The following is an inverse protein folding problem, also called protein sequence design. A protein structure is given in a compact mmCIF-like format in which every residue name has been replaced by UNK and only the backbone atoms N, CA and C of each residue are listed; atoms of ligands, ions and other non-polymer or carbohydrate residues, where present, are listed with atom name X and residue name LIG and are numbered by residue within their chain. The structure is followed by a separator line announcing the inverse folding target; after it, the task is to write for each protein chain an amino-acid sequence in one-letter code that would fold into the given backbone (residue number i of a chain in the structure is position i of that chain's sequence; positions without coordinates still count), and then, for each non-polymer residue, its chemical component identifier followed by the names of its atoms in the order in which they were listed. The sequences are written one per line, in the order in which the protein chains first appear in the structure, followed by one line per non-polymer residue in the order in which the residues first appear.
data_IF_953015956638
#
_entry.id   IF_953015956638
#
_cell.length_a   1.000
_cell.length_b   1.000
_cell.length_c   1.000
_cell.angle_alpha   90.00
_cell.angle_beta   90.00
_cell.angle_gamma   90.00
#
_symmetry.space_group_name_H-M   'P 1'
#
loop_
_entity.id
_entity.type
_entity.pdbx_description
1 polymer ?
#
# COMPACT_ATOMS: atom_id res chain seq x y z
N UNK A 1 24.57 63.80 32.89
CA UNK A 1 23.64 62.98 32.04
C UNK A 1 24.64 61.76 32.37
N UNK A 2 24.38 60.84 33.03
CA UNK A 2 25.25 59.74 33.86
C UNK A 2 25.46 58.30 32.48
N UNK A 3 26.41 58.03 31.84
CA UNK A 3 26.91 57.13 31.13
C UNK A 3 26.79 55.79 31.33
N UNK A 4 26.40 55.65 33.24
CA UNK A 4 26.73 54.31 33.30
C UNK A 4 25.38 53.50 33.61
N UNK A 5 24.34 53.99 33.16
CA UNK A 5 23.32 53.26 33.23
C UNK A 5 23.07 52.07 31.91
N UNK A 6 23.59 52.48 30.95
CA UNK A 6 23.66 51.54 29.41
C UNK A 6 23.98 50.51 29.44
N UNK A 7 25.18 50.27 30.53
CA UNK A 7 26.28 49.07 30.16
C UNK A 7 25.86 47.91 30.82
N UNK A 8 24.88 48.10 32.03
CA UNK A 8 24.44 47.48 32.71
C UNK A 8 22.87 46.45 32.37
N UNK A 9 22.43 47.14 31.46
CA UNK A 9 20.73 46.98 30.81
C UNK A 9 21.57 45.63 29.46
N UNK A 10 22.49 45.90 28.75
CA UNK A 10 23.12 44.97 27.50
C UNK A 10 23.81 44.03 28.21
N UNK A 11 24.36 43.52 29.58
CA UNK A 11 24.75 42.46 30.04
C UNK A 11 23.52 41.57 30.18
N UNK A 12 22.67 41.97 30.86
CA UNK A 12 21.45 41.18 31.40
C UNK A 12 20.86 40.33 30.40
N UNK A 13 20.96 41.14 29.28
CA UNK A 13 20.14 41.00 27.54
C UNK A 13 21.25 39.55 26.95
N UNK A 14 22.12 39.22 27.43
CA UNK A 14 23.22 38.68 26.72
C UNK A 14 23.14 37.48 27.38
N UNK A 15 22.69 37.43 28.65
CA UNK A 15 23.01 36.21 29.60
C UNK A 15 21.59 35.15 29.55
N UNK A 16 20.86 35.57 29.59
CA UNK A 16 19.24 35.45 28.99
C UNK A 16 18.84 34.35 27.57
N UNK A 17 19.74 35.12 26.53
CA UNK A 17 20.48 34.12 25.07
C UNK A 17 20.68 33.00 25.20
N UNK A 18 21.85 33.07 26.25
CA UNK A 18 22.60 31.58 26.07
C UNK A 18 21.82 31.02 27.28
N UNK A 19 21.32 31.31 28.11
CA UNK A 19 20.52 30.25 29.02
C UNK A 19 19.36 29.79 27.99
N UNK A 20 18.78 30.38 26.66
CA UNK A 20 17.90 29.93 26.09
C UNK A 20 18.25 28.65 24.67
N UNK A 21 19.83 29.47 24.65
CA UNK A 21 20.30 28.05 23.89
C UNK A 21 20.63 26.61 24.15
N UNK A 22 21.29 26.80 25.46
CA UNK A 22 21.64 25.54 26.45
C UNK A 22 20.03 24.79 26.71
N UNK A 23 19.15 25.12 26.79
CA UNK A 23 17.97 24.90 27.01
C UNK A 23 17.34 24.04 25.68
N UNK A 24 17.79 24.67 24.35
CA UNK A 24 17.68 24.39 23.27
C UNK A 24 18.12 22.77 23.26
N UNK A 25 19.73 23.24 22.95
CA UNK A 25 20.60 21.83 22.64
C UNK A 25 20.25 20.80 23.49
N UNK A 26 20.07 20.81 24.72
CA UNK A 26 19.69 19.70 25.71
C UNK A 26 18.29 19.53 25.49
N UNK A 27 17.47 19.34 24.99
CA UNK A 27 16.48 19.28 24.29
C UNK A 27 16.65 18.90 22.92
N UNK A 28 17.09 18.53 22.11
CA UNK A 28 17.76 18.02 20.80
C UNK A 28 18.22 16.86 21.31
N UNK A 29 19.43 17.08 21.93
CA UNK A 29 20.18 15.78 22.42
C UNK A 29 19.02 14.88 23.31
N UNK A 30 18.30 15.06 23.97
CA UNK A 30 17.22 14.23 24.70
C UNK A 30 16.52 13.66 23.75
N UNK A 31 16.22 14.30 22.30
CA UNK A 31 15.42 13.83 21.10
C UNK A 31 16.26 12.76 20.90
N UNK A 32 17.15 12.94 20.35
CA UNK A 32 18.35 12.37 19.47
C UNK A 32 18.09 10.81 20.33
N UNK A 33 18.66 10.87 21.78
CA UNK A 33 18.64 9.74 22.63
C UNK A 33 17.64 8.86 22.55
N UNK A 34 16.21 9.60 22.50
CA UNK A 34 15.28 8.72 22.76
C UNK A 34 14.34 8.22 21.17
N UNK A 35 15.72 8.73 20.09
CA UNK A 35 15.28 7.63 19.00
C UNK A 35 16.51 6.68 18.72
N UNK A 36 17.40 6.95 19.21
CA UNK A 36 18.38 5.92 19.14
C UNK A 36 17.77 4.82 19.80
N UNK A 37 16.94 4.69 21.25
CA UNK A 37 16.84 4.14 22.40
C UNK A 37 16.15 3.63 21.59
N UNK A 38 14.51 4.08 21.02
CA UNK A 38 13.31 3.57 20.24
C UNK A 38 14.10 2.57 18.98
N UNK A 39 14.73 2.82 18.31
CA UNK A 39 15.63 1.96 17.25
C UNK A 39 16.14 1.25 17.50
N UNK A 40 17.03 0.96 18.74
CA UNK A 40 17.63 -0.28 19.40
C UNK A 40 16.21 -1.33 19.90
N UNK A 41 15.72 -0.61 20.69
CA UNK A 41 14.61 -1.60 20.91
C UNK A 41 13.98 -2.11 20.13
N UNK A 42 13.66 -1.13 18.74
CA UNK A 42 12.36 -1.86 18.09
C UNK A 42 13.68 -3.28 17.01
N UNK A 43 14.82 -2.80 16.91
CA UNK A 43 15.83 -3.97 15.96
C UNK A 43 15.95 -5.00 17.25
N UNK A 44 16.25 -4.80 18.64
CA UNK A 44 16.58 -6.29 19.30
C UNK A 44 14.71 -6.78 19.37
N UNK A 45 14.03 -6.04 19.43
CA UNK A 45 11.92 -6.93 19.93
C UNK A 45 12.45 -7.60 18.52
N UNK A 46 12.69 -6.66 17.24
CA UNK A 46 12.57 -7.36 15.94
C UNK A 46 13.35 -8.79 15.48
N UNK A 47 14.69 -8.62 16.29
CA UNK A 47 15.53 -9.43 16.28
C UNK A 47 15.26 -11.21 17.23
N UNK A 48 14.95 -10.65 18.38
CA UNK A 48 14.17 -11.40 19.37
C UNK A 48 12.94 -12.42 18.49
N UNK A 49 12.05 -11.51 17.97
CA UNK A 49 11.30 -12.14 17.22
C UNK A 49 11.55 -13.19 16.01
N UNK A 50 12.57 -12.84 15.13
CA UNK A 50 13.40 -13.64 14.40
C UNK A 50 14.10 -14.77 15.24
N UNK A 51 14.55 -14.94 16.10
CA UNK A 51 15.74 -16.16 16.91
C UNK A 51 14.31 -16.94 17.22
N UNK A 52 13.12 -16.42 18.18
CA UNK A 52 12.45 -17.20 18.35
C UNK A 52 11.65 -17.91 17.17
N UNK A 53 11.32 -17.02 16.59
CA UNK A 53 10.74 -18.47 14.76
C UNK A 53 11.76 -19.15 14.23
N UNK A 54 13.47 -18.61 14.42
CA UNK A 54 13.99 -19.94 14.24
C UNK A 54 14.23 -20.93 14.82
N UNK A 55 14.34 -20.69 16.24
CA UNK A 55 14.77 -21.76 17.39
C UNK A 55 13.48 -22.87 17.52
N UNK A 56 12.33 -22.00 17.04
CA UNK A 56 10.84 -23.12 17.05
C UNK A 56 11.43 -24.59 15.65
N UNK A 57 11.48 -24.40 14.95
CA UNK A 57 12.25 -25.04 14.28
C UNK A 57 13.30 -26.03 14.28
N UNK A 58 12.85 -27.27 15.30
CA UNK A 58 13.59 -28.78 14.60
C UNK A 58 13.83 -28.79 13.60
N UNK A 59 14.87 -28.68 13.13
CA UNK A 59 15.53 -29.25 11.49
C UNK A 59 15.78 -30.51 11.80
N UNK A 60 15.07 -31.08 11.45
CA UNK A 60 15.30 -32.84 10.81
C UNK A 60 15.83 -32.30 9.68
N UNK A 61 17.29 -33.43 9.61
CA UNK A 61 18.36 -33.29 8.22
C UNK A 61 17.53 -33.37 7.19
N UNK A 62 18.85 -32.69 6.45
CA UNK A 62 18.84 -33.29 4.75
C UNK A 62 18.01 -32.40 3.85
N UNK A 63 18.20 -30.79 4.17
CA UNK A 63 18.09 -29.83 3.01
C UNK A 63 18.79 -30.06 2.12
N UNK A 64 18.13 -30.25 1.13
CA UNK A 64 18.59 -30.67 -0.43
C UNK A 64 19.35 -28.68 -0.81
N UNK A 65 20.49 -28.04 -1.10
CA UNK A 65 20.89 -26.85 -1.53
C UNK A 65 20.17 -26.80 -2.57
N UNK A 66 19.44 -27.13 -3.73
CA UNK A 66 18.92 -26.96 -4.95
C UNK A 66 18.35 -25.31 -4.98
N UNK A 67 19.05 -24.99 -5.59
CA UNK A 67 18.23 -22.98 -6.28
C UNK A 67 17.02 -23.14 -6.17
N UNK A 68 16.17 -22.43 -5.33
CA UNK A 68 14.68 -22.44 -5.02
C UNK A 68 14.01 -22.13 -6.97
N UNK A 69 13.62 -23.73 -7.60
CA UNK A 69 13.59 -23.05 -8.89
C UNK A 69 12.01 -21.85 -8.97
N UNK A 70 12.47 -21.57 -9.36
CA UNK A 70 10.91 -20.20 -10.36
C UNK A 70 9.58 -20.58 -9.27
N UNK A 71 9.50 -20.63 -8.43
CA UNK A 71 7.92 -20.56 -7.85
C UNK A 71 7.02 -19.66 -8.38
N UNK A 72 6.32 -20.52 -9.57
CA UNK A 72 5.38 -19.47 -10.14
C UNK A 72 4.51 -18.41 -9.01
N UNK A 73 3.92 -17.27 -9.10
CA UNK A 73 3.74 -16.06 -9.16
C UNK A 73 2.42 -16.79 -8.07
N UNK A 74 2.22 -16.97 -6.80
CA UNK A 74 0.63 -17.68 -6.28
C UNK A 74 -0.13 -16.26 -5.69
N UNK A 75 -0.87 -16.20 -6.68
CA UNK A 75 -2.07 -15.12 -6.56
C UNK A 75 -3.07 -15.19 -5.46
N UNK A 76 -2.80 -16.56 -5.18
CA UNK A 76 -4.12 -16.84 -3.86
C UNK A 76 -3.72 -17.16 -2.23
N UNK A 77 -2.31 -17.09 -2.59
CA UNK A 77 -1.58 -16.99 -0.93
C UNK A 77 -2.27 -16.03 -0.05
N UNK A 78 -2.87 -14.86 -0.45
CA UNK A 78 -3.44 -14.60 0.01
C UNK A 78 -5.10 -14.52 1.03
N UNK A 79 -5.50 -15.48 0.29
CA UNK A 79 -6.71 -16.44 0.77
C UNK A 79 -6.53 -17.74 1.32
N UNK A 80 -5.30 -18.33 1.20
CA UNK A 80 -5.09 -19.45 1.78
C UNK A 80 -3.41 -19.72 2.91
N UNK A 81 -2.60 -19.20 2.88
CA UNK A 81 -1.46 -18.44 3.77
C UNK A 81 -1.46 -17.84 5.04
N UNK A 82 -2.06 -18.72 5.87
CA UNK A 82 -2.23 -18.55 7.25
C UNK A 82 -1.61 -17.68 8.01
N UNK A 83 0.00 -17.76 7.41
CA UNK A 83 1.22 -17.71 8.35
C UNK A 83 1.51 -16.25 7.45
N UNK A 84 1.07 -15.36 6.26
CA UNK A 84 1.49 -14.91 5.81
C UNK A 84 -0.02 -13.50 6.08
N UNK A 85 -1.05 -13.96 6.17
CA UNK A 85 -2.14 -13.08 6.82
C UNK A 85 -1.94 -12.76 8.30
N UNK A 86 -1.16 -13.67 9.01
CA UNK A 86 -1.44 -13.52 10.49
C UNK A 86 0.10 -12.45 10.73
N UNK A 87 0.69 -12.26 9.54
CA UNK A 87 1.99 -11.48 9.59
C UNK A 87 1.25 -9.99 8.94
N UNK A 88 0.97 -10.32 7.65
CA UNK A 88 0.82 -8.81 7.42
C UNK A 88 -0.71 -8.02 8.09
N UNK A 89 -1.62 -8.57 8.77
CA UNK A 89 -2.36 -8.68 10.00
C UNK A 89 -1.75 -7.87 11.32
N UNK A 90 -0.73 -8.54 11.57
CA UNK A 90 0.01 -8.55 12.64
C UNK A 90 0.54 -6.43 12.77
N UNK A 91 1.26 -6.35 11.37
CA UNK A 91 1.83 -5.19 10.81
C UNK A 91 0.97 -4.28 10.84
N UNK A 92 0.02 -4.74 10.33
CA UNK A 92 -1.00 -3.82 10.14
C UNK A 92 -2.25 -3.06 11.74
N UNK A 93 -2.06 -4.11 12.72
CA UNK A 93 -1.96 -3.89 14.32
C UNK A 93 -1.52 -2.72 14.72
N UNK A 94 0.08 -2.97 14.57
CA UNK A 94 1.24 -2.40 15.00
C UNK A 94 1.08 -1.10 14.01
N UNK A 95 0.79 -0.67 13.11
CA UNK A 95 0.25 1.00 12.41
C UNK A 95 -0.21 1.19 12.98
N UNK A 96 -2.06 0.49 13.14
CA UNK A 96 -3.33 1.03 13.89
C UNK A 96 -2.84 1.46 15.60
N UNK A 97 -2.22 1.04 16.41
CA UNK A 97 -1.49 1.44 17.25
C UNK A 97 -0.74 2.73 17.52
N UNK A 98 0.50 2.55 16.63
CA UNK A 98 1.19 4.05 16.30
C UNK A 98 0.06 5.37 16.16
N UNK A 99 -0.69 4.98 15.38
CA UNK A 99 -1.58 6.15 14.95
C UNK A 99 -2.33 6.90 15.98
N UNK A 100 -2.77 5.67 16.22
CA UNK A 100 -4.30 5.87 17.52
C UNK A 100 -3.06 6.68 18.98
N UNK A 101 -1.44 6.39 18.83
CA UNK A 101 -1.01 7.11 20.20
C UNK A 101 -0.09 8.13 20.05
N UNK A 102 -0.63 8.59 18.64
CA UNK A 102 0.31 9.86 18.09
C UNK A 102 -0.21 10.58 16.70
N UNK A 103 -1.71 11.01 17.28
CA UNK A 103 -2.25 11.19 15.85
C UNK A 103 -2.07 12.29 15.86
N UNK A 104 -1.18 13.39 16.01
CA UNK A 104 -0.78 14.85 15.52
C UNK A 104 0.62 14.16 14.68
N UNK A 105 1.28 13.42 14.88
CA UNK A 105 2.41 12.80 14.27
C UNK A 105 1.84 11.83 12.82
N UNK A 106 0.75 12.03 12.40
CA UNK A 106 0.64 10.14 11.36
C UNK A 106 -0.61 10.76 10.90
N UNK A 107 -0.45 11.11 9.45
CA UNK A 107 -1.70 11.75 8.54
C UNK A 107 -2.69 10.86 7.42
N UNK A 108 -3.57 10.94 7.61
CA UNK A 108 -4.20 10.38 5.81
C UNK A 108 -3.40 9.52 4.98
N UNK A 109 -2.54 10.52 4.61
CA UNK A 109 -1.59 10.22 3.24
C UNK A 109 -1.00 9.45 4.20
N UNK A 110 -0.07 9.36 5.24
CA UNK A 110 0.60 8.86 5.55
C UNK A 110 0.09 7.09 6.20
N UNK A 111 -1.20 6.86 6.45
CA UNK A 111 -1.86 5.50 6.49
C UNK A 111 -2.15 5.15 5.14
N UNK A 112 -2.37 5.99 4.10
CA UNK A 112 -2.58 5.54 2.86
C UNK A 112 -1.30 4.92 2.11
N UNK A 113 -0.07 5.74 2.48
CA UNK A 113 1.07 5.11 1.80
C UNK A 113 1.56 3.92 2.47
N UNK A 114 1.85 4.01 3.97
CA UNK A 114 1.69 2.59 4.49
C UNK A 114 0.90 1.44 4.32
N UNK A 115 -0.68 1.64 4.19
CA UNK A 115 -1.64 0.11 3.23
C UNK A 115 -0.87 0.30 2.24
N UNK A 116 -0.70 0.68 1.37
CA UNK A 116 -0.28 0.87 -0.08
C UNK A 116 1.38 -0.02 -0.13
N UNK A 117 2.63 0.58 0.88
CA UNK A 117 3.29 -0.28 1.09
C UNK A 117 3.17 -1.78 1.32
N UNK A 118 2.50 -1.85 2.69
CA UNK A 118 2.31 -3.13 3.15
C UNK A 118 1.09 -4.18 2.07
N UNK A 119 0.16 -3.82 1.55
CA UNK A 119 -0.92 -4.52 0.70
C UNK A 119 -0.92 -4.66 -0.75
N UNK A 120 0.28 -3.52 -1.21
CA UNK A 120 -0.28 -3.02 -2.74
C UNK A 120 0.90 -3.62 -3.90
N UNK A 121 2.25 -3.77 -3.28
CA UNK A 121 3.28 -4.60 -3.96
C UNK A 121 3.01 -6.09 -4.33
N UNK A 122 1.95 -6.64 -3.95
CA UNK A 122 2.00 -8.76 -3.57
C UNK A 122 1.27 -8.41 -5.32
N UNK A 123 1.41 -9.76 -5.79
CA UNK A 123 1.12 -10.34 -7.03
C UNK A 123 -0.09 -10.41 -7.06
N UNK A 124 -1.37 -10.64 -5.82
CA UNK A 124 -2.90 -10.59 -5.81
C UNK A 124 -3.41 -9.15 -5.17
N UNK A 125 -2.47 -8.09 -5.40
CA UNK A 125 -2.52 -6.44 -4.84
C UNK A 125 -3.54 -6.40 -6.07
N UNK A 126 -4.57 -5.21 -5.67
CA UNK A 126 -4.69 -4.30 -7.34
C UNK A 126 -5.59 -5.26 -7.95
N UNK A 127 -6.54 -5.96 -7.65
CA UNK A 127 -7.21 -7.21 -7.81
C UNK A 127 -8.25 -6.45 -9.35
N UNK A 128 -8.05 -7.21 -10.24
CA UNK A 128 -8.77 -6.61 -11.57
C UNK A 128 -9.59 -7.48 -11.79
N UNK A 129 -11.07 -7.01 -11.36
CA UNK A 129 -12.23 -7.58 -11.53
C UNK A 129 -13.04 -6.94 -13.08
N UNK A 130 -12.58 -6.75 -13.90
CA UNK A 130 -13.26 -6.10 -15.14
C UNK A 130 -12.19 -5.05 -15.90
N UNK A 131 -12.46 -4.64 -16.72
CA UNK A 131 -12.16 -3.67 -17.70
C UNK A 131 -13.71 -2.85 -18.95
N UNK A 132 -13.33 -1.58 -18.99
CA UNK A 132 -14.34 -1.06 -19.49
C UNK A 132 -13.83 -0.84 -20.78
N UNK A 133 -15.16 -0.58 -21.83
CA UNK A 133 -15.19 -0.72 -23.37
C UNK A 133 -14.35 -0.05 -24.08
N UNK A 134 -14.13 1.27 -23.65
CA UNK A 134 -12.79 2.23 -24.07
C UNK A 134 -11.69 1.92 -23.39
N UNK A 135 -11.25 1.66 -22.14
CA UNK A 135 -10.04 1.04 -22.71
C UNK A 135 -9.77 -0.21 -23.51
N UNK A 136 -10.90 -1.06 -23.64
CA UNK A 136 -11.17 -2.48 -24.61
C UNK A 136 -10.15 -2.06 -25.76
N UNK A 137 -11.32 -0.77 -26.21
CA UNK A 137 -10.96 -0.55 -27.73
C UNK A 137 -9.82 0.27 -27.71
N UNK A 138 -9.42 1.02 -26.93
CA UNK A 138 -7.69 1.44 -27.17
C UNK A 138 -6.37 0.07 -26.74
N UNK A 139 -6.64 -1.65 -26.42
CA UNK A 139 -6.26 -2.18 -26.41
C UNK A 139 -6.26 -2.96 -27.72
N UNK A 140 -7.49 -2.65 -28.80
CA UNK A 140 -7.54 -3.69 -30.40
C UNK A 140 -6.77 -2.09 -30.66
N UNK A 141 -6.68 -1.02 -30.52
CA UNK A 141 -5.83 -0.02 -31.33
C UNK A 141 -4.17 0.00 -31.40
N UNK A 142 -3.80 -1.34 -30.35
CA UNK A 142 -2.63 -1.04 -29.69
C UNK A 142 -2.16 -2.89 -30.13
N UNK A 143 -2.98 -3.49 -31.17
CA UNK A 143 -2.92 -5.15 -31.14
C UNK A 143 -2.93 -5.62 -30.42
N UNK A 144 -3.89 -5.22 -28.68
CA UNK A 144 -3.94 -6.00 -27.95
C UNK A 144 -2.55 -6.02 -27.02
N UNK A 145 -1.52 -5.00 -27.22
CA UNK A 145 -0.22 -4.96 -26.56
C UNK A 145 -0.52 -3.62 -25.42
N UNK A 146 0.39 -3.64 -24.42
CA UNK A 146 -0.37 -2.89 -23.08
C UNK A 146 0.38 -1.28 -23.87
N UNK A 147 -0.91 -0.59 -24.23
CA UNK A 147 -0.29 0.70 -24.18
C UNK A 147 0.51 1.71 -23.16
N UNK A 148 1.23 2.17 -23.82
CA UNK A 148 2.36 3.25 -22.70
C UNK A 148 1.07 4.11 -22.27
N UNK A 149 0.93 4.52 -20.43
CA UNK A 149 0.38 5.60 -19.99
C UNK A 149 -0.86 6.40 -20.58
N UNK A 150 -1.82 5.00 -21.03
CA UNK A 150 -2.97 5.55 -21.78
C UNK A 150 -3.88 4.90 -20.71
N UNK A 151 -3.68 3.53 -19.92
CA UNK A 151 -4.64 3.14 -19.27
C UNK A 151 -3.96 2.61 -17.83
N UNK A 152 -5.07 2.76 -17.20
CA UNK A 152 -4.65 3.05 -15.87
C UNK A 152 -5.90 0.95 -15.06
N UNK A 153 -5.30 0.99 -13.91
CA UNK A 153 -6.32 0.82 -12.92
C UNK A 153 -6.68 0.81 -11.96
N UNK A 154 -8.02 1.77 -12.27
CA UNK A 154 -8.96 2.32 -11.14
C UNK A 154 -9.18 1.37 -10.44
N UNK A 155 -10.06 1.93 -9.14
CA UNK A 155 -9.92 1.93 -8.07
C UNK A 155 -11.74 1.93 -7.97
N UNK A 156 -12.39 0.74 -7.47
CA UNK A 156 -14.11 1.16 -7.36
C UNK A 156 -14.09 1.77 -6.69
N UNK A 157 -12.86 1.53 -5.05
CA UNK A 157 -12.97 2.39 -4.06
C UNK A 157 -12.05 3.21 -3.92
N UNK A 158 -11.62 4.17 -3.30
CA UNK A 158 -10.15 4.87 -3.56
C UNK A 158 -9.31 3.99 -2.47
N UNK A 159 -8.00 3.89 -2.34
CA UNK A 159 -7.17 3.36 -1.21
C UNK A 159 -6.88 4.54 0.09
N UNK A 160 -6.95 5.61 -0.22
CA UNK A 160 -7.59 6.87 0.72
C UNK A 160 -8.32 6.86 1.38
N UNK A 161 -9.47 6.49 1.18
CA UNK A 161 -10.98 6.02 1.59
C UNK A 161 -10.59 4.78 2.36
N UNK A 162 -10.42 3.50 1.90
CA UNK A 162 -9.65 2.43 2.60
C UNK A 162 -9.09 2.47 3.98
N UNK A 163 -8.14 3.35 3.86
CA UNK A 163 -6.66 3.77 4.87
C UNK A 163 -7.72 4.74 5.49
N UNK A 164 -8.13 5.54 5.67
CA UNK A 164 -9.35 6.30 6.60
C UNK A 164 -9.87 5.12 7.63
N UNK A 165 -10.43 4.44 6.68
CA UNK A 165 -11.68 3.46 7.98
C UNK A 165 -10.83 2.82 8.71
N UNK A 166 -9.43 2.09 7.78
CA UNK A 166 -8.71 1.12 9.07
C UNK A 166 -8.11 1.73 10.06
N UNK A 167 -7.97 2.87 10.09
CA UNK A 167 -6.85 3.65 10.81
C UNK A 167 -7.48 4.98 11.36
N UNK A 168 -8.36 5.62 11.23
CA UNK A 168 -8.92 6.63 11.61
C UNK A 168 -10.42 6.44 12.39
N UNK A 169 -11.52 5.87 11.82
CA UNK A 169 -12.53 6.04 11.60
C UNK A 169 -13.15 4.80 12.83
N UNK A 170 -12.12 3.55 12.51
CA UNK A 170 -11.97 2.64 13.95
C UNK A 170 -12.02 3.04 14.77
N UNK A 171 -12.49 2.57 15.83
CA UNK A 171 -12.20 2.74 17.25
C UNK A 171 -11.21 1.36 18.01
N UNK A 172 -10.90 0.33 17.48
CA UNK A 172 -9.98 -0.69 17.59
C UNK A 172 -9.78 -1.27 16.13
N UNK A 173 -8.60 -1.54 16.47
CA UNK A 173 -8.29 -2.65 15.10
C UNK A 173 -9.06 -3.88 14.44
N UNK A 174 -9.32 -3.63 13.07
CA UNK A 174 -10.36 -4.48 12.61
C UNK A 174 -9.63 -6.26 12.97
N UNK A 175 -10.26 -7.04 13.36
CA UNK A 175 -10.15 -8.80 13.34
C UNK A 175 -9.62 -9.20 12.35
N UNK A 176 -8.80 -10.00 12.19
CA UNK A 176 -8.26 -11.03 10.83
C UNK A 176 -8.51 -11.01 9.71
N UNK A 177 -9.92 -11.58 10.20
CA UNK A 177 -10.31 -12.18 9.26
C UNK A 177 -11.36 -11.23 8.85
N UNK A 178 -11.81 -10.15 9.34
CA UNK A 178 -12.69 -8.53 8.82
C UNK A 178 -11.97 -7.87 8.17
N UNK A 179 -10.25 -7.78 8.28
CA UNK A 179 -9.69 -7.08 7.49
C UNK A 179 -9.11 -7.27 6.71
N UNK A 180 -9.21 -8.75 5.86
CA UNK A 180 -8.76 -9.47 4.63
C UNK A 180 -10.14 -8.91 3.83
N UNK A 181 -11.38 -9.27 4.23
CA UNK A 181 -12.37 -9.46 3.92
C UNK A 181 -12.86 -7.80 3.52
N UNK A 182 -12.50 -6.80 4.23
CA UNK A 182 -12.55 -5.39 4.19
C UNK A 182 -11.75 -5.07 3.03
N UNK A 183 -10.42 -5.51 3.30
CA UNK A 183 -9.27 -4.77 2.31
C UNK A 183 -9.42 -5.52 1.12
N UNK A 184 -9.47 -6.37 1.05
CA UNK A 184 -9.87 -7.62 -0.20
C UNK A 184 -10.95 -6.68 -1.37
N UNK A 185 -11.93 -6.79 -0.45
CA UNK A 185 -13.68 -6.18 -1.15
C UNK A 185 -13.32 -4.72 -2.08
N UNK A 186 -12.21 -3.83 -1.05
CA UNK A 186 -11.73 -2.43 -1.38
C UNK A 186 -11.07 -2.48 -2.56
N UNK A 187 -9.93 -3.37 -2.33
CA UNK A 187 -8.84 -3.56 -3.74
C UNK A 187 -9.16 -4.06 -4.70
N UNK A 188 -10.44 -3.86 -5.15
CA UNK A 188 -11.02 -4.39 -6.79
C UNK A 188 -10.48 -3.29 -7.60
N UNK A 189 -9.89 -3.42 -9.09
CA UNK A 189 -9.96 -2.22 -9.87
C UNK A 189 -10.28 -2.74 -11.30
N UNK A 190 -10.39 -1.93 -12.06
CA UNK A 190 -11.50 -2.37 -13.10
C UNK A 190 -9.60 -1.67 -14.21
N UNK A 191 -9.38 -1.90 -15.56
CA UNK A 191 -9.05 -1.81 -16.65
C UNK A 191 -9.26 -0.50 -17.39
N UNK A 192 -9.31 0.58 -16.93
CA UNK A 192 -9.53 1.78 -17.49
C UNK A 192 -8.77 2.85 -18.19
N UNK A 193 -9.30 4.15 -19.17
CA UNK A 193 -8.78 5.02 -19.64
C UNK A 193 -7.88 5.88 -18.71
N UNK A 194 -6.96 6.39 -18.87
CA UNK A 194 -6.41 7.92 -18.21
C UNK A 194 -7.74 8.74 -17.76
N UNK A 195 -8.72 8.94 -18.62
CA UNK A 195 -9.59 10.12 -19.02
C UNK A 195 -10.83 10.01 -17.74
N UNK A 196 -11.43 8.37 -17.96
CA UNK A 196 -12.75 7.87 -16.99
C UNK A 196 -11.79 8.09 -15.79
N UNK A 197 -10.77 7.28 -15.31
CA UNK A 197 -10.32 7.64 -14.38
C UNK A 197 -10.13 8.51 -13.27
N UNK A 198 -9.69 9.95 -14.34
CA UNK A 198 -9.47 11.34 -13.26
C UNK A 198 -11.30 11.96 -13.80
N UNK A 199 -11.87 11.77 -14.22
CA UNK A 199 -13.23 12.40 -15.04
C UNK A 199 -13.97 11.13 -14.50
N UNK A 200 -14.96 11.30 -13.00
CA UNK A 200 -16.17 10.84 -12.66
C UNK A 200 -16.80 11.37 -12.61
N UNK A 201 -17.53 11.69 -13.52
CA UNK A 201 -19.24 12.57 -13.39
C UNK A 201 -19.83 11.94 -12.21
N UNK A 202 -20.37 12.91 -11.46
CA UNK A 202 -20.80 12.73 -10.25
C UNK A 202 -20.08 11.79 -9.25
N UNK A 203 -19.10 11.26 -9.46
CA UNK A 203 -18.15 10.15 -8.73
C UNK A 203 -18.45 9.10 -9.06
N UNK A 204 -19.68 8.67 -10.42
CA UNK A 204 -20.14 7.48 -10.46
C UNK A 204 -19.00 6.86 -11.30
N UNK A 205 -18.78 5.41 -10.77
CA UNK A 205 -17.87 4.66 -11.48
C UNK A 205 -18.34 4.03 -12.99
N UNK A 206 -17.70 4.03 -13.65
CA UNK A 206 -17.64 3.66 -15.11
C UNK A 206 -18.44 2.43 -15.30
N UNK A 207 -19.50 1.80 -16.14
CA UNK A 207 -19.55 0.28 -16.09
C UNK A 207 -18.52 -0.88 -17.08
N UNK A 208 -18.22 -1.88 -16.64
CA UNK A 208 -17.19 -2.34 -17.53
C UNK A 208 -17.72 -4.03 -17.20
N UNK A 209 -16.67 -4.73 -18.55
CA UNK A 209 -16.99 -6.29 -18.73
C UNK A 209 -16.60 -6.74 -17.77
N UNK A 210 -16.95 -7.48 -16.73
CA UNK A 210 -15.96 -8.52 -16.02
C UNK A 210 -15.62 -9.83 -16.32
N UNK A 211 -14.39 -9.55 -15.51
CA UNK A 211 -13.40 -10.27 -15.80
C UNK A 211 -13.05 -11.38 -14.75
N UNK A 212 -13.60 -12.59 -14.54
CA UNK A 212 -13.55 -13.83 -13.90
C UNK A 212 -12.27 -14.02 -13.15
N UNK A 213 -11.74 -13.98 -11.90
CA UNK A 213 -11.24 -13.98 -11.19
C UNK A 213 -10.25 -14.98 -11.15
N UNK A 214 -10.71 -16.40 -11.49
CA UNK A 214 -10.52 -17.78 -11.61
C UNK A 214 -9.12 -17.30 -12.62
N UNK A 215 -9.35 -16.15 -13.46
CA UNK A 215 -8.48 -16.28 -14.78
C UNK A 215 -7.00 -15.91 -14.49
N UNK A 216 -6.97 -15.80 -13.26
CA UNK A 216 -5.58 -14.91 -12.86
C UNK A 216 -4.67 -13.96 -13.85
N UNK A 217 -5.91 -12.86 -14.34
CA UNK A 217 -5.45 -11.94 -15.49
C UNK A 217 -4.91 -11.01 -14.99
N UNK A 218 -3.90 -10.21 -15.44
CA UNK A 218 -3.74 -8.89 -15.20
C UNK A 218 -3.15 -8.83 -13.64
N UNK A 219 -1.93 -9.75 -13.00
CA UNK A 219 -1.63 -9.99 -11.78
C UNK A 219 -0.76 -8.32 -11.47
N UNK A 220 -0.38 -8.08 -10.39
CA UNK A 220 0.46 -7.20 -10.12
C UNK A 220 1.93 -7.33 -10.47
N UNK A 221 2.26 -6.29 -10.89
CA UNK A 221 3.41 -5.87 -10.94
C UNK A 221 5.17 -5.80 -10.38
N UNK A 222 4.73 -4.51 -9.94
CA UNK A 222 5.39 -3.77 -9.10
C UNK A 222 5.07 -3.04 -8.14
N UNK A 223 3.97 -2.12 -8.35
CA UNK A 223 2.94 -2.02 -7.30
C UNK A 223 1.52 -1.31 -7.79
N UNK A 224 1.71 -0.18 -8.79
CA UNK A 224 0.48 -0.02 -9.34
C UNK A 224 0.22 -0.27 -10.58
N UNK A 225 1.68 -0.90 -11.32
CA UNK A 225 1.08 -1.61 -12.47
C UNK A 225 0.70 -2.97 -12.49
N UNK A 226 0.69 -3.10 -14.17
CA UNK A 226 -0.01 -4.78 -13.97
C UNK A 226 0.85 -5.98 -14.86
N UNK A 227 0.70 -6.90 -14.59
CA UNK A 227 1.95 -7.83 -15.83
C UNK A 227 1.06 -7.64 -16.48
N UNK A 228 1.77 -7.79 -17.93
CA UNK A 228 0.90 -8.16 -19.95
C UNK A 228 1.20 -8.76 -20.50
N UNK A 229 0.94 -10.26 -20.18
CA UNK A 229 1.74 -11.57 -20.72
C UNK A 229 0.87 -11.69 -22.04
N UNK A 230 1.56 -13.16 -22.53
CA UNK A 230 0.75 -13.79 -23.53
C UNK A 230 -1.34 -14.12 -23.14
N UNK A 231 -1.33 -14.55 -21.87
CA UNK A 231 -2.64 -14.73 -21.84
C UNK A 231 -3.65 -13.12 -21.59
N UNK A 232 -3.19 -12.53 -20.83
CA UNK A 232 -3.72 -11.05 -20.52
C UNK A 232 -4.04 -10.80 -22.19
N UNK A 233 -3.17 -11.12 -23.40
CA UNK A 233 -3.60 -10.72 -25.24
C UNK A 233 -4.50 -11.53 -25.59
N UNK A 234 -4.30 -12.81 -25.46
CA UNK A 234 -4.86 -13.55 -25.88
C UNK A 234 -6.45 -13.75 -25.41
N UNK A 235 -7.15 -13.40 -23.53
CA UNK A 235 -8.30 -13.10 -23.43
C UNK A 235 -8.56 -11.50 -24.13
N UNK A 236 -7.90 -10.91 -24.07
CA UNK A 236 -8.42 -9.14 -24.71
C UNK A 236 -9.04 -9.40 -26.34
N UNK A 237 -7.92 -10.03 -26.73
CA UNK A 237 -8.61 -10.36 -28.54
C UNK A 237 -10.20 -11.28 -28.51
N UNK A 238 -9.91 -12.47 -27.53
CA UNK A 238 -11.44 -13.02 -27.41
C UNK A 238 -12.37 -12.29 -26.86
N UNK A 239 -12.18 -11.60 -26.43
CA UNK A 239 -13.27 -10.54 -25.64
C UNK A 239 -14.03 -9.18 -26.37
N UNK A 240 -12.47 -8.86 -27.29
CA UNK A 240 -12.61 -7.99 -27.68
C UNK A 240 -13.59 -8.92 -29.42
N UNK A 241 -13.34 -9.46 -29.74
CA UNK A 241 -14.21 -10.37 -31.19
C UNK A 241 -15.68 -11.31 -30.67
N UNK A 242 -15.96 -11.17 -29.29
CA UNK A 242 -17.18 -11.49 -28.87
C UNK A 242 -17.99 -10.11 -28.72
N UNK A 243 -17.27 -8.91 -28.36
CA UNK A 243 -18.37 -7.66 -28.14
C UNK A 243 -18.72 -7.19 -30.08
N UNK A 244 -17.99 -7.34 -30.85
CA UNK A 244 -18.16 -7.32 -32.59
C UNK A 244 -19.29 -8.22 -32.52
N UNK A 245 -18.99 -9.26 -32.57
CA UNK A 245 -19.88 -10.21 -32.68
C UNK A 245 -21.73 -9.94 -32.09
N UNK A 246 -21.65 -9.26 -30.94
CA UNK A 246 -22.78 -9.22 -30.35
C UNK A 246 -23.49 -8.18 -31.02
N UNK A 247 -21.94 -7.12 -31.32
CA UNK A 247 -23.17 -5.83 -32.12
C UNK A 247 -23.51 -5.88 -33.46
N UNK A 248 -23.23 -6.68 -34.27
CA UNK A 248 -23.43 -6.70 -35.73
C UNK A 248 -24.85 -7.86 -35.29
N UNK A 249 -25.00 -8.70 -34.53
CA UNK A 249 -26.26 -9.76 -34.02
C UNK A 249 -27.55 -8.17 -33.38
N UNK A 250 -27.50 -7.01 -33.25
CA UNK A 250 -28.63 -6.43 -32.48
C UNK A 250 -29.13 -4.78 -33.56
N UNK A 251 -28.39 -5.33 -35.04
CA UNK A 251 -28.73 -4.19 -36.01
C UNK A 251 -29.88 -5.50 -37.27
#
# INVERSE_FOLDING_TARGET
MDGRCIKFRMRARYHQRYLTIATWTANITQLAARREWFLERFLSAFMQAVKRHRTGMKLDGNVSTKPHSEKGVDMHAIHTDKELRAALHSIYVAQFKAFKACQHAFTKADATRMLTGLMGARPWSWRVIGITPAALQVFSDHDFKRPPRQLQRGHKQDRASTASVLYFDCTEPMPLEEFFAFFLERDETVIMTNDENKHRPNSTFPDFIAIDSKDELFPCGTLVGWQHRKAEINFLRALYAKQIASSTNTK
#
